data_IF_906790739955
#
_entry.id   IF_906790739955
#
_cell.length_a   1.000
_cell.length_b   1.000
_cell.length_c   1.000
_cell.angle_alpha   90.00
_cell.angle_beta   90.00
_cell.angle_gamma   90.00
#
_symmetry.space_group_name_H-M   'P 1'
#
loop_
_entity.id
_entity.type
_entity.pdbx_description
1 polymer ?
#
# COMPACT_ATOMS: atom_id res chain seq x y z
N UNK A 1 33.74 1.38 -7.51
CA UNK A 1 32.41 2.72 -7.44
C UNK A 1 32.19 2.71 -6.40
N UNK A 2 31.50 3.70 -6.00
CA UNK A 2 30.86 3.74 -4.74
C UNK A 2 29.41 3.81 -4.50
N UNK A 3 29.36 2.56 -3.61
CA UNK A 3 28.21 2.07 -3.72
C UNK A 3 27.09 3.26 -3.30
N UNK A 4 26.07 3.19 -3.77
CA UNK A 4 24.79 4.31 -3.60
C UNK A 4 24.44 4.33 -2.43
N UNK A 5 24.06 4.94 -1.12
CA UNK A 5 24.27 4.68 -0.07
C UNK A 5 22.09 5.01 -0.20
N UNK A 6 21.33 4.17 0.77
CA UNK A 6 20.07 4.26 1.17
C UNK A 6 20.28 4.29 2.49
N UNK A 7 19.52 5.10 2.96
CA UNK A 7 19.08 6.08 4.53
C UNK A 7 17.43 4.49 4.42
N UNK A 8 17.56 3.96 5.52
CA UNK A 8 16.85 2.92 5.82
C UNK A 8 15.79 3.46 7.62
N UNK A 9 15.22 4.43 7.33
CA UNK A 9 14.02 4.67 9.04
C UNK A 9 14.04 3.26 9.53
N UNK A 10 14.42 3.44 10.97
CA UNK A 10 14.20 2.85 12.15
C UNK A 10 13.38 2.88 13.31
N UNK A 11 12.70 2.67 14.24
CA UNK A 11 12.61 3.02 15.24
C UNK A 11 13.66 3.35 16.15
N UNK A 12 14.05 4.10 16.92
CA UNK A 12 14.90 4.50 17.57
C UNK A 12 14.93 2.88 18.96
N UNK A 13 15.88 2.30 19.00
CA UNK A 13 15.46 1.64 19.96
C UNK A 13 15.81 2.28 21.17
N UNK A 14 14.85 2.50 21.83
CA UNK A 14 14.69 3.08 23.61
C UNK A 14 15.60 1.86 24.03
N UNK A 15 16.54 2.12 24.47
CA UNK A 15 17.24 1.71 25.54
C UNK A 15 19.28 0.58 25.63
N UNK A 16 19.30 0.57 24.41
CA UNK A 16 20.67 0.23 24.09
C UNK A 16 21.53 1.20 23.51
N UNK A 17 22.74 0.82 24.08
CA UNK A 17 24.31 2.13 23.85
C UNK A 17 23.79 2.85 22.28
N UNK A 18 24.10 3.80 22.28
CA UNK A 18 24.12 4.92 21.04
C UNK A 18 25.27 4.56 20.12
N UNK A 19 25.06 4.05 19.12
CA UNK A 19 25.62 3.73 17.88
C UNK A 19 25.61 4.22 16.83
N UNK A 20 24.97 5.54 16.98
CA UNK A 20 24.64 6.27 15.78
C UNK A 20 25.30 7.35 15.63
N UNK A 21 25.90 7.81 14.72
CA UNK A 21 26.77 8.62 14.79
C UNK A 21 26.10 10.19 14.18
N UNK A 22 26.27 11.57 14.63
CA UNK A 22 26.06 12.51 14.11
C UNK A 22 25.48 13.16 13.02
N UNK A 23 25.69 12.05 11.98
CA UNK A 23 25.21 11.81 10.47
C UNK A 23 24.13 11.52 10.70
N UNK A 24 23.76 10.15 11.18
CA UNK A 24 22.93 9.50 11.14
C UNK A 24 21.86 10.34 12.04
N UNK A 25 22.02 10.69 12.76
CA UNK A 25 21.01 11.82 13.90
C UNK A 25 20.80 13.15 12.61
N UNK A 26 21.70 13.66 11.94
CA UNK A 26 20.90 14.58 11.30
C UNK A 26 20.02 14.36 10.08
N UNK A 27 20.52 13.02 9.45
CA UNK A 27 19.56 12.31 7.92
C UNK A 27 18.52 11.95 9.00
N UNK A 28 18.05 11.49 9.98
CA UNK A 28 17.21 10.69 10.84
C UNK A 28 16.47 12.21 11.29
N UNK A 29 16.47 13.12 11.39
CA UNK A 29 15.87 14.34 11.64
C UNK A 29 15.37 15.06 10.40
N UNK A 30 15.86 14.84 9.30
CA UNK A 30 15.46 15.47 8.33
C UNK A 30 14.04 14.51 7.67
N UNK A 31 14.92 13.19 7.67
CA UNK A 31 13.30 12.45 7.49
C UNK A 31 12.31 12.51 8.14
N UNK A 32 12.43 12.48 10.13
CA UNK A 32 11.35 12.46 10.85
C UNK A 32 10.60 14.53 10.27
N UNK A 33 11.16 15.03 9.64
CA UNK A 33 10.94 16.61 9.47
C UNK A 33 9.95 15.76 7.90
N UNK A 34 10.71 15.17 7.14
CA UNK A 34 9.94 14.86 6.22
C UNK A 34 8.59 14.34 6.38
N UNK A 35 8.81 13.29 7.14
CA UNK A 35 7.23 12.45 7.67
C UNK A 35 6.39 13.68 8.18
N UNK A 36 7.00 14.42 9.16
CA UNK A 36 5.99 15.36 9.84
C UNK A 36 5.22 16.28 8.99
N UNK A 37 6.14 16.35 8.11
CA UNK A 37 5.37 17.91 6.59
C UNK A 37 4.34 17.04 5.74
N UNK A 38 4.38 15.72 5.66
CA UNK A 38 3.36 14.66 4.89
C UNK A 38 2.09 14.46 5.58
N UNK A 39 2.13 14.45 7.40
CA UNK A 39 1.44 13.90 8.13
C UNK A 39 0.00 15.23 8.10
N UNK A 40 0.95 16.61 8.45
CA UNK A 40 0.31 17.84 8.65
C UNK A 40 -0.83 18.26 7.00
N UNK A 41 0.20 17.44 6.05
CA UNK A 41 -0.47 17.44 4.55
C UNK A 41 -1.49 16.08 4.79
N UNK A 42 -1.24 15.60 4.79
CA UNK A 42 -2.68 14.24 5.16
C UNK A 42 -3.76 14.82 6.32
N UNK A 43 -3.16 15.49 7.34
CA UNK A 43 -4.68 16.54 7.74
C UNK A 43 -5.18 16.90 7.45
N UNK A 44 -4.59 18.49 6.63
CA UNK A 44 -5.31 18.75 6.18
C UNK A 44 -6.13 18.89 4.79
N UNK A 45 -5.88 17.83 3.63
CA UNK A 45 -6.40 17.04 3.07
C UNK A 45 -7.96 16.93 3.39
N UNK A 46 -8.08 16.08 4.92
CA UNK A 46 -9.47 15.68 5.50
C UNK A 46 -9.81 16.46 6.49
N UNK A 47 -8.89 17.92 6.59
CA UNK A 47 -9.60 18.59 7.53
C UNK A 47 -11.66 19.09 7.33
N UNK A 48 -12.56 18.68 8.13
CA UNK A 48 -13.92 18.96 7.29
C UNK A 48 -13.64 20.46 6.69
N UNK A 49 -14.83 20.91 5.70
CA UNK A 49 -14.50 21.79 5.12
C UNK A 49 -15.51 22.83 6.26
N UNK A 50 -14.15 23.87 7.25
CA UNK A 50 -15.00 24.71 8.27
C UNK A 50 -14.90 25.98 7.87
N UNK A 51 -16.02 26.52 7.44
CA UNK A 51 -17.02 28.07 6.80
C UNK A 51 -15.98 28.66 5.34
N UNK A 52 -14.75 27.97 4.65
CA UNK A 52 -14.15 28.94 4.25
C UNK A 52 -14.76 28.84 2.76
N UNK A 53 -15.24 29.86 2.60
CA UNK A 53 -16.50 30.47 1.59
C UNK A 53 -16.22 30.01 0.20
N UNK A 54 -17.85 29.59 0.21
CA UNK A 54 -18.21 28.40 -0.92
C UNK A 54 -17.56 29.12 -2.40
N UNK A 55 -16.77 27.79 -2.81
CA UNK A 55 -16.28 28.09 -3.89
C UNK A 55 -17.30 28.54 -4.75
N UNK A 56 -17.62 29.17 -5.17
CA UNK A 56 -18.55 29.52 -6.28
C UNK A 56 -18.29 28.64 -7.46
N UNK A 57 -18.99 26.95 -7.23
CA UNK A 57 -19.44 26.02 -8.21
C UNK A 57 -19.91 26.96 -9.39
N UNK A 58 -19.56 27.52 -9.99
CA UNK A 58 -20.00 27.52 -10.94
C UNK A 58 -20.49 26.02 -11.43
N UNK A 59 -21.55 26.20 -12.23
CA UNK A 59 -22.40 24.59 -12.34
C UNK A 59 -21.74 24.05 -13.54
N UNK A 60 -20.42 23.28 -12.98
CA UNK A 60 -19.90 22.66 -14.07
C UNK A 60 -20.17 21.77 -14.70
N UNK A 61 -20.24 21.50 -16.09
CA UNK A 61 -20.73 20.56 -16.74
C UNK A 61 -20.83 19.26 -16.22
N UNK A 62 -21.10 18.36 -15.74
CA UNK A 62 -21.10 16.63 -14.85
C UNK A 62 -19.62 16.07 -15.54
N UNK A 63 -20.11 16.30 -17.52
CA UNK A 63 -19.11 15.20 -18.70
C UNK A 63 -17.37 16.25 -18.25
N UNK A 64 -17.26 17.56 -18.17
CA UNK A 64 -16.13 18.35 -17.61
C UNK A 64 -15.38 17.54 -16.79
N UNK A 65 -16.19 17.26 -15.75
CA UNK A 65 -15.82 17.18 -14.24
C UNK A 65 -14.77 15.65 -14.55
N UNK A 66 -16.14 14.67 -15.04
CA UNK A 66 -15.95 13.29 -15.41
C UNK A 66 -14.32 13.06 -16.47
N UNK A 67 -14.10 14.05 -17.08
CA UNK A 67 -13.03 14.28 -17.80
C UNK A 67 -11.55 14.61 -17.34
N UNK A 68 -11.74 15.37 -16.26
CA UNK A 68 -11.12 16.31 -15.29
C UNK A 68 -10.43 15.02 -14.57
N UNK A 69 -11.40 14.33 -13.50
CA UNK A 69 -11.24 13.62 -12.81
C UNK A 69 -10.12 12.41 -13.09
N UNK A 70 -10.57 11.84 -14.60
CA UNK A 70 -9.66 10.76 -15.48
C UNK A 70 -8.41 11.25 -15.70
N UNK A 71 -8.16 12.77 -15.76
CA UNK A 71 -6.78 13.20 -15.97
C UNK A 71 -5.96 13.36 -14.84
N UNK A 72 -6.29 13.79 -13.78
CA UNK A 72 -6.12 13.22 -12.67
C UNK A 72 -6.00 11.42 -12.45
N UNK A 73 -6.39 10.92 -12.30
CA UNK A 73 -6.15 9.56 -11.55
C UNK A 73 -5.79 8.89 -13.04
N UNK A 74 -5.11 9.20 -13.78
CA UNK A 74 -4.12 9.24 -15.22
C UNK A 74 -2.78 9.45 -15.11
N UNK A 75 -2.86 10.74 -14.37
CA UNK A 75 -1.56 11.10 -14.08
C UNK A 75 -0.41 10.35 -13.65
N UNK A 76 1.19 10.61 -14.16
CA UNK A 76 2.15 9.84 -13.95
C UNK A 76 2.31 9.36 -12.48
N UNK A 77 2.10 10.73 -11.68
CA UNK A 77 2.02 10.94 -10.08
C UNK A 77 1.53 9.70 -9.77
N UNK A 78 0.40 9.34 -9.85
CA UNK A 78 -0.73 8.09 -9.37
C UNK A 78 -1.15 6.84 -9.63
N UNK A 79 -0.71 7.20 -11.56
CA UNK A 79 -0.98 6.04 -12.02
C UNK A 79 0.56 5.88 -12.80
N UNK A 80 0.69 4.46 -13.15
CA UNK A 80 1.91 4.21 -14.08
C UNK A 80 1.86 3.02 -15.32
N UNK A 81 0.41 2.85 -15.47
CA UNK A 81 0.32 2.16 -16.55
C UNK A 81 0.26 2.84 -17.99
N UNK A 82 0.82 2.38 -19.10
CA UNK A 82 0.69 2.94 -20.43
C UNK A 82 -0.41 2.83 -20.67
N UNK A 83 -0.67 4.20 -21.76
CA UNK A 83 -1.62 3.87 -22.13
C UNK A 83 -2.92 3.48 -23.12
N UNK A 84 -2.26 1.86 -23.63
CA UNK A 84 -2.55 1.12 -24.42
C UNK A 84 -3.21 0.17 -23.09
N UNK A 85 -2.57 -0.21 -22.12
CA UNK A 85 -2.88 -1.05 -21.00
C UNK A 85 -3.88 -0.43 -20.12
N UNK A 86 -4.23 1.06 -20.46
CA UNK A 86 -5.34 1.83 -19.98
C UNK A 86 -6.47 1.81 -20.62
N UNK A 87 -6.56 1.98 -22.12
CA UNK A 87 -7.65 1.86 -22.97
C UNK A 87 -8.83 0.80 -22.85
N UNK A 88 -8.32 -0.63 -22.30
CA UNK A 88 -9.82 -1.34 -22.54
C UNK A 88 -11.03 -1.03 -20.89
N UNK A 89 -10.04 -0.12 -20.21
CA UNK A 89 -10.31 0.61 -18.92
C UNK A 89 -11.28 1.43 -19.00
N UNK A 90 -11.11 2.78 -20.03
CA UNK A 90 -11.46 3.48 -19.88
C UNK A 90 -13.00 4.42 -20.02
N UNK A 91 -13.67 3.35 -20.58
CA UNK A 91 -15.34 3.37 -20.86
C UNK A 91 -15.98 2.96 -19.45
N UNK A 92 -15.33 2.01 -18.88
CA UNK A 92 -16.15 1.47 -17.86
C UNK A 92 -15.65 2.72 -16.52
N UNK A 93 -14.56 3.29 -16.48
CA UNK A 93 -14.19 4.18 -15.55
C UNK A 93 -14.79 5.57 -15.75
N UNK A 94 -15.23 5.81 -16.88
CA UNK A 94 -15.78 7.28 -17.42
C UNK A 94 -17.25 6.68 -16.99
N UNK A 95 -18.11 5.78 -17.13
CA UNK A 95 -19.53 5.48 -16.51
C UNK A 95 -19.76 5.09 -15.07
N UNK A 96 -18.68 4.76 -14.52
CA UNK A 96 -18.78 4.70 -12.94
C UNK A 96 -18.22 6.24 -12.19
N UNK A 97 -17.53 7.06 -13.34
CA UNK A 97 -17.44 8.37 -12.58
C UNK A 97 -18.58 9.41 -12.65
N UNK A 98 -19.52 9.03 -13.94
CA UNK A 98 -20.56 9.73 -14.25
C UNK A 98 -21.50 9.75 -13.54
N UNK A 99 -21.47 8.17 -12.88
CA UNK A 99 -22.68 7.87 -12.02
C UNK A 99 -22.51 8.65 -10.83
N UNK A 100 -21.46 8.56 -10.18
CA UNK A 100 -20.91 8.74 -8.57
C UNK A 100 -21.06 10.46 -8.77
N UNK A 101 -20.53 11.19 -9.51
CA UNK A 101 -20.80 12.46 -9.59
C UNK A 101 -22.54 13.53 -10.02
N UNK A 102 -23.31 12.22 -10.90
CA UNK A 102 -24.53 12.77 -10.93
C UNK A 102 -25.27 12.51 -9.06
N UNK A 103 -24.49 11.86 -8.35
CA UNK A 103 -25.16 11.51 -6.91
C UNK A 103 -24.49 12.31 -6.18
N UNK A 104 -23.50 13.19 -6.73
CA UNK A 104 -22.69 14.51 -5.96
C UNK A 104 -22.42 13.56 -4.37
N UNK A 105 -21.76 12.00 -4.49
CA UNK A 105 -21.23 11.53 -3.14
C UNK A 105 -19.68 11.16 -3.67
N UNK A 106 -18.83 10.91 -2.52
CA UNK A 106 -17.50 11.24 -2.77
C UNK A 106 -17.10 9.70 -4.12
N UNK A 107 -15.97 10.09 -4.53
CA UNK A 107 -15.90 8.94 -5.46
C UNK A 107 -15.15 8.13 -4.73
N UNK A 108 -16.14 6.37 -4.94
CA UNK A 108 -14.86 5.73 -3.90
C UNK A 108 -14.07 4.74 -4.65
N UNK A 109 -13.00 4.58 -3.75
CA UNK A 109 -11.73 3.91 -4.55
C UNK A 109 -11.93 2.45 -3.52
N UNK A 110 -11.54 1.33 -4.23
CA UNK A 110 -11.07 0.36 -3.24
C UNK A 110 -9.41 -0.32 -3.93
N UNK A 111 -8.33 0.36 -3.02
CA UNK A 111 -6.99 0.05 -3.53
C UNK A 111 -6.91 -1.80 -2.51
N UNK A 112 -7.01 -2.54 -3.58
CA UNK A 112 -6.20 -4.18 -3.24
C UNK A 112 -4.86 -3.96 -2.87
N UNK A 113 -4.53 -3.64 -1.56
CA UNK A 113 -3.41 -3.84 -0.95
C UNK A 113 -2.94 -5.17 -0.23
N UNK A 114 -2.29 -5.32 -0.83
CA UNK A 114 -1.38 -6.29 0.21
C UNK A 114 -1.82 -7.72 0.90
N UNK A 115 -1.54 -7.97 1.81
CA UNK A 115 -1.58 -9.61 2.48
C UNK A 115 -1.49 -9.37 4.15
N UNK A 116 -1.67 -8.37 4.74
CA UNK A 116 -0.97 -7.71 5.78
C UNK A 116 0.11 -7.70 6.33
N UNK A 117 1.08 -7.63 5.35
CA UNK A 117 2.85 -7.78 5.96
C UNK A 117 3.71 -7.36 4.61
N UNK A 118 4.93 -6.98 5.09
CA UNK A 118 6.04 -7.24 4.02
C UNK A 118 7.34 -7.78 4.04
N UNK A 119 7.70 -8.61 3.11
CA UNK A 119 9.07 -8.18 3.40
C UNK A 119 10.14 -7.43 3.93
N UNK A 120 11.33 -8.08 4.84
CA UNK A 120 12.12 -7.35 5.67
C UNK A 120 13.56 -7.47 4.51
N UNK A 121 13.60 -5.35 4.27
CA UNK A 121 14.83 -5.35 3.98
C UNK A 121 16.04 -6.01 3.90
N UNK A 122 16.17 -5.93 5.12
CA UNK A 122 17.53 -6.45 6.25
C UNK A 122 17.89 -7.78 5.43
N UNK A 123 19.48 -7.76 5.78
CA UNK A 123 20.38 -9.58 5.21
C UNK A 123 19.67 -10.04 6.74
N UNK A 124 20.17 -11.78 6.52
CA UNK A 124 19.63 -12.39 7.59
C UNK A 124 18.81 -13.70 7.55
N UNK A 125 18.04 -13.39 5.98
CA UNK A 125 16.86 -14.43 5.31
C UNK A 125 15.78 -13.32 5.37
N UNK A 126 14.72 -14.36 4.63
CA UNK A 126 13.84 -13.41 4.08
C UNK A 126 12.67 -13.72 5.39
N UNK A 127 12.29 -12.15 6.47
CA UNK A 127 11.48 -12.54 7.22
C UNK A 127 10.14 -11.59 7.00
N UNK A 128 9.39 -11.77 7.21
CA UNK A 128 8.10 -10.79 7.62
C UNK A 128 7.82 -9.83 8.67
N UNK A 129 7.33 -8.62 7.93
CA UNK A 129 6.91 -7.56 9.16
C UNK A 129 5.50 -7.43 9.00
N UNK A 130 4.89 -7.44 10.41
CA UNK A 130 3.73 -6.94 10.97
C UNK A 130 3.04 -6.33 11.25
N UNK A 131 4.05 -4.92 10.99
CA UNK A 131 3.76 -3.69 11.74
C UNK A 131 3.63 -2.71 10.14
N UNK A 132 2.73 -1.99 10.22
CA UNK A 132 2.63 -0.11 9.56
C UNK A 132 3.80 0.45 10.23
N UNK A 133 4.61 0.64 8.83
CA UNK A 133 5.45 2.00 9.25
C UNK A 133 5.81 3.29 8.07
N UNK A 134 6.63 4.22 8.08
CA UNK A 134 6.89 5.07 7.01
C UNK A 134 6.52 4.81 5.81
N UNK A 135 6.10 3.28 5.41
CA UNK A 135 5.77 3.16 4.06
C UNK A 135 4.48 2.89 3.73
N UNK A 136 3.41 2.47 4.53
CA UNK A 136 1.99 2.57 4.75
C UNK A 136 1.72 4.29 4.94
N UNK A 137 2.39 5.04 5.91
CA UNK A 137 2.29 6.45 5.90
C UNK A 137 2.59 7.33 4.67
N UNK A 138 3.51 6.73 3.92
CA UNK A 138 3.97 7.36 2.39
C UNK A 138 2.52 7.07 1.54
N UNK A 139 2.18 6.13 1.57
CA UNK A 139 0.78 5.90 0.74
C UNK A 139 -0.38 6.67 1.22
N UNK A 140 -0.50 7.25 2.55
CA UNK A 140 -1.28 8.12 3.10
C UNK A 140 -1.16 9.26 2.39
N UNK A 141 0.30 9.63 2.58
CA UNK A 141 0.65 11.25 1.60
C UNK A 141 -0.05 10.97 0.79
N UNK A 142 0.55 9.90 -0.12
CA UNK A 142 -0.48 10.04 -1.93
C UNK A 142 -1.80 9.99 -2.01
N UNK A 143 -2.37 9.38 -1.28
CA UNK A 143 -3.85 9.02 -1.10
C UNK A 143 -4.41 10.83 -0.63
N UNK A 144 -3.56 11.68 0.04
CA UNK A 144 -3.99 12.88 0.41
C UNK A 144 -3.64 13.77 -0.92
N UNK A 145 -2.57 13.19 -1.60
CA UNK A 145 -2.10 14.43 -2.61
C UNK A 145 -3.30 13.91 -3.82
N UNK A 146 -4.10 12.96 -3.70
CA UNK A 146 -5.03 13.03 -4.64
C UNK A 146 -6.09 13.44 -4.37
N UNK A 147 -6.68 13.58 -3.13
CA UNK A 147 -7.63 13.82 -2.43
C UNK A 147 -7.77 15.19 -2.68
N UNK A 148 -6.45 16.15 -2.64
CA UNK A 148 -6.31 17.59 -2.64
C UNK A 148 -6.52 17.89 -3.92
N UNK A 149 -5.91 16.93 -4.99
CA UNK A 149 -6.46 17.86 -7.05
C UNK A 149 -7.76 17.31 -7.43
N UNK A 150 -8.30 16.64 -6.48
CA UNK A 150 -10.01 15.98 -6.98
C UNK A 150 -10.73 17.12 -6.35
N UNK A 151 -10.40 16.81 -4.99
CA UNK A 151 -11.40 18.23 -3.96
C UNK A 151 -11.00 19.91 -5.01
N UNK A 152 -10.17 19.94 -5.72
CA UNK A 152 -10.53 21.28 -6.01
C UNK A 152 -11.26 21.57 -7.29
N UNK A 153 -11.46 20.35 -7.46
CA UNK A 153 -12.97 20.05 -8.93
C UNK A 153 -14.06 19.26 -8.90
N UNK A 154 -13.88 18.59 -7.34
CA UNK A 154 -15.13 17.93 -7.08
C UNK A 154 -15.46 17.80 -5.82
N UNK A 155 -16.35 18.89 -5.44
CA UNK A 155 -16.26 19.27 -3.90
C UNK A 155 -16.29 17.93 -2.57
N UNK A 156 -17.13 17.04 -3.15
CA UNK A 156 -17.78 16.16 -2.64
C UNK A 156 -15.86 14.62 -2.48
N UNK A 157 -14.99 15.43 -2.98
CA UNK A 157 -14.12 14.42 -2.99
C UNK A 157 -14.12 12.98 -3.56
N UNK A 158 -13.02 12.35 -2.16
CA UNK A 158 -13.12 10.63 -2.40
C UNK A 158 -13.13 9.90 -0.92
N UNK A 159 -13.65 8.82 -1.37
CA UNK A 159 -13.61 7.72 -0.12
C UNK A 159 -12.59 6.59 -0.72
N UNK A 160 -11.63 6.63 0.27
CA UNK A 160 -10.67 5.66 0.33
C UNK A 160 -10.51 4.31 1.13
N UNK A 161 -10.82 3.24 0.64
CA UNK A 161 -10.80 1.85 1.02
C UNK A 161 -9.45 1.11 1.03
N UNK A 162 -8.49 0.66 1.83
CA UNK A 162 -7.47 0.27 1.53
C UNK A 162 -7.94 -1.40 2.21
N UNK A 163 -7.99 -2.28 0.99
CA UNK A 163 -8.34 -3.33 1.09
C UNK A 163 -6.82 -5.05 1.08
N UNK A 164 -6.75 -5.38 2.30
CA UNK A 164 -5.89 -6.10 3.24
C UNK A 164 -6.41 -7.76 2.80
N UNK A 165 -5.78 -8.06 1.61
CA UNK A 165 -6.16 -9.27 1.23
C UNK A 165 -5.40 -10.33 2.03
N UNK A 166 -6.03 -10.66 3.22
CA UNK A 166 -5.01 -11.82 4.37
C UNK A 166 -5.78 -13.07 4.18
N UNK A 167 -6.42 -13.25 3.47
CA UNK A 167 -6.82 -14.35 3.00
C UNK A 167 -5.82 -15.58 2.27
N UNK A 168 -5.53 -14.44 1.25
CA UNK A 168 -4.27 -14.85 0.42
C UNK A 168 -3.01 -15.35 1.45
N UNK A 169 -2.47 -14.53 2.60
CA UNK A 169 -1.29 -15.04 3.77
C UNK A 169 -1.67 -15.96 4.02
N UNK A 170 -3.15 -16.59 5.08
CA UNK A 170 -3.65 -17.24 5.75
C UNK A 170 -3.39 -18.91 5.10
N UNK A 171 -4.08 -18.66 4.13
CA UNK A 171 -4.15 -20.15 2.99
C UNK A 171 -2.58 -20.11 2.22
N UNK A 172 -2.15 -19.79 1.45
CA UNK A 172 -0.98 -19.56 0.78
C UNK A 172 0.72 -19.70 1.45
N UNK A 173 0.40 -18.96 2.59
CA UNK A 173 2.08 -18.50 3.70
C UNK A 173 1.51 -18.92 5.11
N UNK A 174 0.46 -19.80 5.32
CA UNK A 174 0.46 -19.78 6.64
C UNK A 174 0.16 -18.84 7.83
N UNK A 175 0.09 -17.76 7.24
CA UNK A 175 0.28 -16.76 8.28
C UNK A 175 -1.29 -16.64 9.09
N UNK A 176 -1.00 -16.68 10.73
CA UNK A 176 -2.26 -16.64 10.96
C UNK A 176 -3.21 -15.16 10.85
N UNK A 177 -4.49 -14.94 10.71
CA UNK A 177 -5.10 -14.18 10.13
C UNK A 177 -5.17 -13.03 11.22
N UNK A 178 -5.06 -13.45 12.92
CA UNK A 178 -4.79 -12.47 13.85
C UNK A 178 -3.71 -11.69 14.11
N UNK A 179 -2.43 -12.34 13.07
CA UNK A 179 -1.45 -11.78 13.22
C UNK A 179 -1.56 -10.03 11.90
N UNK A 180 -2.22 -10.74 10.84
CA UNK A 180 -2.37 -9.64 9.74
C UNK A 180 -3.44 -8.84 10.55
N UNK A 181 -4.47 -8.94 11.17
CA UNK A 181 -6.06 -8.23 11.84
C UNK A 181 -4.70 -7.18 12.53
N UNK A 182 -3.87 -7.67 13.26
CA UNK A 182 -3.16 -6.76 14.22
C UNK A 182 -2.29 -5.31 13.53
N UNK A 183 -1.61 -6.22 12.19
CA UNK A 183 -1.36 -5.43 11.19
C UNK A 183 -2.36 -4.12 11.03
N UNK A 184 -3.77 -4.39 10.66
CA UNK A 184 -4.89 -3.90 10.06
C UNK A 184 -5.15 -2.97 11.02
N UNK A 185 -5.02 -3.18 12.27
CA UNK A 185 -5.56 -2.59 13.61
C UNK A 185 -4.74 -1.31 13.42
N UNK A 186 -3.11 -1.78 13.44
CA UNK A 186 -2.12 -0.27 13.90
C UNK A 186 -2.32 0.26 12.43
N UNK A 187 -2.70 -0.12 10.92
CA UNK A 187 -2.79 0.97 10.05
C UNK A 187 -4.29 1.89 10.36
N UNK A 188 -5.30 0.96 10.73
CA UNK A 188 -6.71 1.92 11.55
C UNK A 188 -6.06 2.95 12.59
N UNK A 189 -5.58 2.54 13.32
CA UNK A 189 -4.60 3.52 14.11
C UNK A 189 -3.68 5.09 13.68
N UNK A 190 -2.76 4.72 12.74
CA UNK A 190 -2.18 5.19 12.05
C UNK A 190 -2.95 6.41 11.07
N UNK A 191 -4.02 5.55 10.14
CA UNK A 191 -5.19 6.65 10.03
C UNK A 191 -5.65 7.37 10.40
N UNK A 192 -5.96 7.45 11.81
CA UNK A 192 -7.14 8.07 12.87
C UNK A 192 -5.52 9.32 13.54
N UNK A 193 -4.55 8.62 13.85
CA UNK A 193 -3.35 9.98 14.48
C UNK A 193 -3.19 10.29 13.57
N UNK A 194 -3.52 10.86 12.21
CA UNK A 194 -3.80 11.70 11.15
C UNK A 194 -4.72 12.37 10.62
N UNK A 195 -6.01 12.36 11.46
CA UNK A 195 -7.40 12.93 11.01
C UNK A 195 -7.55 12.09 9.77
N UNK A 196 -7.46 11.74 9.40
CA UNK A 196 -7.87 11.02 7.73
C UNK A 196 -8.70 9.93 7.80
N UNK A 197 -9.82 9.64 9.08
CA UNK A 197 -10.21 8.50 9.55
C UNK A 197 -11.99 8.56 8.56
N UNK A 198 -12.62 9.69 8.12
CA UNK A 198 -13.53 10.58 7.75
C UNK A 198 -13.24 10.07 6.06
N UNK A 199 -12.11 9.91 5.49
CA UNK A 199 -11.94 9.22 3.95
C UNK A 199 -11.44 8.03 3.98
N UNK A 200 -10.75 7.89 4.76
CA UNK A 200 -9.50 6.68 4.48
C UNK A 200 -9.89 5.79 5.75
N UNK A 201 -10.25 3.97 5.19
CA UNK A 201 -10.67 3.24 6.06
C UNK A 201 -10.27 2.14 5.25
N UNK A 202 -10.14 0.93 5.86
CA UNK A 202 -9.40 -0.44 5.93
C UNK A 202 -10.60 -1.46 6.04
N UNK A 203 -10.55 -2.26 4.90
CA UNK A 203 -11.28 -3.42 4.84
C UNK A 203 -10.71 -4.66 5.11
N UNK A 204 -10.42 -5.38 5.93
CA UNK A 204 -9.84 -6.81 5.83
C UNK A 204 -10.57 -8.06 5.23
N UNK A 205 -10.29 -8.75 4.18
CA UNK A 205 -10.83 -9.85 3.75
C UNK A 205 -11.04 -10.83 4.85
N UNK A 206 -10.43 -11.01 5.85
CA UNK A 206 -11.11 -12.12 7.14
C UNK A 206 -12.55 -10.91 7.40
N UNK A 207 -12.62 -10.12 7.42
CA UNK A 207 -14.15 -9.45 7.82
C UNK A 207 -14.95 -9.21 6.59
N UNK A 208 -14.81 -9.80 5.53
CA UNK A 208 -16.06 -10.39 4.16
C UNK A 208 -16.75 -11.31 4.90
N UNK A 209 -18.19 -10.99 4.80
CA UNK A 209 -18.93 -12.46 4.18
C UNK A 209 -18.55 -13.67 3.19
N UNK A 210 -18.67 -14.67 3.89
CA UNK A 210 -18.18 -16.04 2.84
C UNK A 210 -16.43 -16.26 3.33
N UNK A 211 -15.74 -15.61 3.83
CA UNK A 211 -14.82 -15.71 4.18
C UNK A 211 -14.69 -16.91 5.06
N UNK A 212 -13.60 -17.78 4.65
CA UNK A 212 -13.18 -19.17 4.90
C UNK A 212 -13.99 -20.64 4.46
N UNK A 213 -14.36 -20.01 3.23
CA UNK A 213 -15.01 -21.08 2.33
C UNK A 213 -13.95 -21.58 1.19
N UNK A 214 -12.24 -20.88 1.09
CA UNK A 214 -11.67 -21.90 0.87
C UNK A 214 -11.33 -23.57 1.86
N UNK A 215 -12.11 -24.39 1.51
CA UNK A 215 -11.68 -26.08 1.80
C UNK A 215 -9.74 -26.10 2.01
N UNK A 216 -9.37 -26.04 3.09
CA UNK A 216 -7.63 -26.42 3.06
C UNK A 216 -7.74 -27.72 1.94
N UNK A 217 -8.45 -28.84 1.66
CA UNK A 217 -8.35 -29.86 1.14
C UNK A 217 -8.44 -29.45 -0.37
N UNK A 218 -8.72 -28.39 -0.73
CA UNK A 218 -9.63 -27.59 -2.42
C UNK A 218 -8.49 -28.18 -3.24
N UNK A 219 -8.47 -29.37 -4.04
CA UNK A 219 -7.51 -29.86 -4.93
C UNK A 219 -7.54 -28.80 -6.49
N UNK A 220 -5.98 -28.20 -5.74
CA UNK A 220 -5.18 -27.51 -6.80
C UNK A 220 -4.06 -28.03 -7.94
N UNK A 221 -4.47 -28.11 -9.03
CA UNK A 221 -3.44 -28.34 -10.10
C UNK A 221 -2.38 -27.40 -9.84
N UNK A 222 -1.15 -28.03 -9.95
CA UNK A 222 0.22 -27.22 -9.80
C UNK A 222 0.54 -26.33 -11.54
N UNK A 223 1.36 -25.48 -11.63
CA UNK A 223 1.15 -24.88 -11.79
C UNK A 223 2.68 -25.61 -13.14
N UNK A 224 2.47 -25.14 -14.45
CA UNK A 224 3.83 -25.78 -14.91
C UNK A 224 5.24 -25.34 -14.51
N UNK A 225 6.53 -25.73 -15.30
CA UNK A 225 7.47 -25.25 -14.48
C UNK A 225 7.54 -23.85 -14.34
N UNK A 226 7.96 -23.10 -13.01
CA UNK A 226 8.24 -21.87 -12.84
C UNK A 226 10.00 -21.58 -13.30
N UNK A 227 9.80 -20.50 -14.21
CA UNK A 227 10.96 -19.54 -14.19
C UNK A 227 12.13 -18.84 -12.54
N UNK A 228 13.28 -19.09 -12.88
CA UNK A 228 14.09 -18.74 -11.62
C UNK A 228 13.41 -17.65 -10.80
N UNK A 229 13.17 -16.34 -11.71
CA UNK A 229 12.76 -15.42 -10.83
C UNK A 229 10.78 -15.80 -10.51
N UNK A 230 10.14 -16.70 -10.73
CA UNK A 230 9.00 -16.59 -10.85
C UNK A 230 8.93 -17.58 -9.64
N UNK A 231 9.96 -18.25 -8.89
CA UNK A 231 10.28 -19.22 -8.23
C UNK A 231 11.28 -18.49 -6.77
N UNK A 232 12.17 -17.33 -7.34
CA UNK A 232 12.15 -16.25 -5.68
C UNK A 232 11.43 -15.68 -5.84
N UNK A 233 10.56 -15.51 -6.26
CA UNK A 233 9.20 -14.41 -6.00
C UNK A 233 8.65 -15.17 -4.77
N UNK A 234 7.69 -16.39 -5.49
CA UNK A 234 7.73 -17.47 -4.36
C UNK A 234 8.28 -17.66 -2.98
N UNK A 235 9.54 -17.52 -2.89
CA UNK A 235 10.42 -18.14 -1.80
C UNK A 235 10.17 -16.66 -1.30
N UNK A 236 10.22 -15.81 -1.75
CA UNK A 236 10.42 -13.79 -0.91
C UNK A 236 8.86 -13.88 -0.20
N UNK A 237 7.63 -14.52 -0.60
CA UNK A 237 6.68 -14.22 -0.04
C UNK A 237 6.21 -15.65 0.85
N UNK A 238 6.86 -16.36 0.94
CA UNK A 238 6.78 -17.72 1.29
C UNK A 238 7.82 -17.01 2.92
N UNK A 239 8.93 -16.59 2.89
CA UNK A 239 9.40 -16.19 4.20
C UNK A 239 10.52 -17.60 4.12
N UNK A 240 10.47 -18.25 3.53
CA UNK A 240 11.88 -19.37 3.77
C UNK A 240 11.97 -19.83 2.16
N UNK A 241 12.87 -20.35 1.92
CA UNK A 241 13.47 -21.34 0.53
C UNK A 241 11.96 -22.26 0.17
N UNK A 242 12.09 -22.86 -0.45
CA UNK A 242 11.53 -23.53 -0.66
C UNK A 242 11.93 -24.87 -1.84
N UNK A 243 11.03 -26.06 -2.44
CA UNK A 243 11.21 -26.57 -3.63
C UNK A 243 10.69 -25.90 -4.92
N UNK A 244 10.80 -26.44 -6.03
CA UNK A 244 10.62 -25.93 -7.30
C UNK A 244 9.01 -26.64 -7.31
N UNK A 245 8.73 -28.12 -7.28
CA UNK A 245 7.50 -28.91 -6.40
C UNK A 245 6.40 -27.88 -5.69
N UNK A 246 6.91 -27.50 -4.61
CA UNK A 246 6.22 -26.67 -3.60
C UNK A 246 5.94 -24.97 -3.96
N UNK A 247 6.86 -24.74 -4.81
CA UNK A 247 6.75 -23.20 -5.54
C UNK A 247 5.62 -23.33 -6.59
N UNK A 248 5.53 -24.49 -7.34
CA UNK A 248 4.35 -24.37 -8.46
C UNK A 248 3.30 -24.67 -7.89
N UNK A 249 3.28 -25.68 -6.53
CA UNK A 249 1.66 -25.65 -5.88
C UNK A 249 1.12 -24.26 -4.99
N UNK A 250 2.04 -23.66 -4.45
CA UNK A 250 1.70 -22.28 -3.67
C UNK A 250 1.77 -21.20 -4.70
N UNK A 251 1.80 -21.19 -5.54
CA UNK A 251 1.40 -20.36 -7.38
C UNK A 251 0.04 -20.49 -7.70
N UNK A 252 0.13 -21.87 -7.79
CA UNK A 252 -1.72 -22.53 -7.94
C UNK A 252 -2.81 -22.16 -7.04
N UNK A 253 -2.04 -22.30 -5.87
CA UNK A 253 -2.99 -21.48 -4.56
C UNK A 253 -3.07 -20.14 -4.40
N UNK A 254 -2.07 -19.46 -4.89
CA UNK A 254 -2.22 -18.01 -4.86
C UNK A 254 -3.06 -17.69 -5.95
N UNK A 255 -3.27 -18.33 -7.16
CA UNK A 255 -4.32 -18.06 -8.15
C UNK A 255 -5.73 -18.55 -7.80
N UNK A 256 -6.29 -19.12 -7.11
CA UNK A 256 -7.20 -19.75 -6.47
C UNK A 256 -7.71 -18.49 -5.36
N UNK A 257 -6.52 -18.31 -4.63
CA UNK A 257 -7.23 -17.28 -3.23
C UNK A 257 -7.47 -16.26 -3.79
N UNK A 258 -6.88 -15.23 -4.74
CA UNK A 258 -6.74 -14.13 -5.67
C UNK A 258 -8.38 -13.85 -6.36
N UNK A 259 -8.58 -15.58 -6.74
CA UNK A 259 -9.73 -15.32 -7.77
C UNK A 259 -11.03 -15.42 -6.67
N UNK A 260 -10.76 -16.16 -5.42
CA UNK A 260 -12.41 -16.05 -4.54
C UNK A 260 -12.13 -14.69 -3.72
N UNK A 261 -10.89 -14.28 -3.41
CA UNK A 261 -10.89 -12.58 -3.04
C UNK A 261 -11.86 -11.68 -3.88
N UNK A 262 -11.58 -12.20 -5.37
CA UNK A 262 -11.95 -11.07 -6.11
C UNK A 262 -13.47 -11.58 -6.41
N UNK A 263 -13.95 -12.49 -5.57
CA UNK A 263 -15.48 -13.05 -5.98
C UNK A 263 -16.26 -12.30 -4.88
N UNK A 264 -15.91 -12.53 -4.05
CA UNK A 264 -15.88 -11.80 -2.35
C UNK A 264 -16.28 -10.25 -2.72
N UNK A 265 -15.51 -9.67 -2.67
CA UNK A 265 -15.24 -8.10 -2.85
C UNK A 265 -16.11 -7.62 -4.20
N UNK A 266 -16.53 -8.87 -5.27
CA UNK A 266 -16.95 -7.84 -6.40
C UNK A 266 -18.63 -6.93 -5.95
N UNK A 267 -19.27 -7.67 -5.29
CA UNK A 267 -20.77 -7.45 -4.57
C UNK A 267 -20.45 -5.96 -3.92
N UNK A 268 -19.44 -5.58 -2.94
CA UNK A 268 -18.99 -4.54 -2.10
C UNK A 268 -18.66 -3.89 -2.87
N UNK A 269 -17.37 -3.75 -3.93
CA UNK A 269 -17.42 -2.78 -5.13
C UNK A 269 -18.43 -2.07 -5.93
N UNK A 270 -19.37 -3.35 -6.62
CA UNK A 270 -20.24 -2.84 -7.08
C UNK A 270 -21.26 -2.16 -6.54
N UNK A 271 -21.83 -2.50 -5.36
CA UNK A 271 -22.64 -1.78 -4.33
C UNK A 271 -22.02 -0.09 -4.29
N UNK A 272 -21.39 0.47 -4.32
CA UNK A 272 -20.24 1.38 -3.92
C UNK A 272 -20.16 2.48 -5.39
N UNK A 273 -20.11 1.55 -6.40
CA UNK A 273 -19.78 1.95 -7.64
C UNK A 273 -18.35 1.83 -7.44
N UNK A 274 -17.54 1.49 -6.73
CA UNK A 274 -16.25 1.93 -6.81
C UNK A 274 -15.15 1.44 -7.65
N UNK A 275 -13.99 2.36 -8.05
CA UNK A 275 -12.93 2.31 -8.61
C UNK A 275 -11.80 1.35 -8.27
N UNK A 276 -11.82 0.42 -8.74
CA UNK A 276 -10.81 -0.86 -8.92
C UNK A 276 -9.31 -0.10 -8.79
N UNK A 277 -8.01 -0.05 -7.76
CA UNK A 277 -6.93 0.00 -7.72
C UNK A 277 -5.98 -1.23 -7.29
N UNK A 278 -4.79 -0.75 -7.67
CA UNK A 278 -3.56 -2.11 -7.13
C UNK A 278 -2.38 -1.47 -7.59
N UNK A 279 -1.57 -1.58 -6.26
CA UNK A 279 -0.17 -1.34 -6.80
C UNK A 279 0.73 -1.75 -7.78
N UNK A 280 0.25 -2.76 -8.80
CA UNK A 280 0.64 -3.00 -9.83
C UNK A 280 -0.45 -2.66 -10.94
N UNK A 281 0.32 -2.69 -12.20
CA UNK A 281 -0.09 -3.03 -13.78
C UNK A 281 -1.54 -4.18 -13.79
N UNK A 282 -2.68 -4.07 -13.60
CA UNK A 282 -3.09 -5.05 -14.56
C UNK A 282 -4.43 -4.89 -15.24
N UNK A 283 -4.62 -6.18 -15.99
CA UNK A 283 -5.74 -5.54 -17.67
C UNK A 283 -7.30 -5.01 -16.56
N UNK A 284 -7.53 -5.29 -15.64
CA UNK A 284 -9.04 -5.05 -15.02
C UNK A 284 -9.15 -4.56 -13.89
N UNK A 285 -7.75 -3.47 -13.81
CA UNK A 285 -8.38 -2.59 -12.65
C UNK A 285 -6.95 -1.59 -13.21
N UNK A 286 -7.07 -0.36 -12.64
CA UNK A 286 -5.94 0.78 -12.62
C UNK A 286 -4.87 0.76 -11.71
N UNK A 287 -3.74 1.66 -11.96
CA UNK A 287 -2.43 1.25 -11.12
C UNK A 287 -2.93 2.39 -9.91
N UNK A 288 -2.23 2.44 -8.79
CA UNK A 288 -2.07 3.54 -8.13
C UNK A 288 -0.59 3.37 -7.37
N UNK A 289 -0.15 4.62 -7.49
CA UNK A 289 1.36 4.49 -6.57
C UNK A 289 1.27 4.41 -5.56
N UNK A 290 1.56 4.11 -4.64
CA UNK A 290 1.81 4.35 -3.08
C UNK A 290 2.58 5.11 -2.65
N UNK A 291 4.01 5.59 -3.62
CA UNK A 291 4.60 6.78 -3.17
C UNK A 291 5.38 7.38 -4.81
N UNK A 292 5.64 8.70 -4.22
CA UNK A 292 6.41 8.82 -6.07
C UNK A 292 7.74 8.41 -6.00
N UNK A 293 7.48 7.51 -7.41
CA UNK A 293 8.55 6.34 -7.95
C UNK A 293 8.25 4.67 -7.91
N UNK A 294 7.11 4.74 -6.73
CA UNK A 294 7.07 3.15 -5.95
C UNK A 294 5.93 2.62 -7.51
N UNK A 295 6.68 1.94 -8.46
CA UNK A 295 5.95 0.95 -9.14
C UNK A 295 5.61 -0.37 -8.85
N UNK A 296 6.30 -0.37 -7.48
CA UNK A 296 6.71 -1.75 -7.19
C UNK A 296 5.73 -2.13 -5.71
N UNK A 297 5.26 -3.88 -5.87
CA UNK A 297 4.42 -3.96 -4.15
C UNK A 297 5.16 -3.79 -3.04
N UNK A 298 4.92 -2.53 -2.21
CA UNK A 298 5.34 -1.87 -1.45
C UNK A 298 5.25 -3.52 -0.05
N UNK A 299 5.20 -4.68 -0.49
CA UNK A 299 4.91 -6.13 0.36
C UNK A 299 6.62 -6.68 0.14
N UNK A 300 7.04 -6.00 -1.35
CA UNK A 300 8.32 -6.31 -1.24
C UNK A 300 9.71 -5.65 0.07
N UNK A 301 9.31 -4.83 0.47
CA UNK A 301 10.46 -4.07 1.54
C UNK A 301 9.80 -3.22 2.16
N UNK A 302 10.40 -2.03 2.39
CA UNK A 302 10.66 -1.17 2.73
C UNK A 302 10.64 0.51 2.69
N UNK A 303 10.05 1.57 2.81
CA UNK A 303 10.34 2.52 2.51
C UNK A 303 11.83 3.27 3.07
N UNK A 304 12.67 3.41 2.41
CA UNK A 304 13.89 3.91 2.62
C UNK A 304 14.22 5.43 2.05
N UNK A 305 15.14 5.98 2.02
CA UNK A 305 15.40 7.27 1.06
C UNK A 305 16.85 7.53 0.72
N UNK A 306 17.07 7.85 -0.86
CA UNK A 306 18.16 7.75 -0.98
C UNK A 306 18.15 9.65 -1.29
N UNK A 307 19.63 9.82 -0.49
CA UNK A 307 19.74 11.45 -0.46
C UNK A 307 20.42 12.10 -1.42
N UNK A 308 20.13 13.02 -2.09
CA UNK A 308 21.03 13.24 -3.51
C UNK A 308 20.59 15.10 -3.43
N UNK A 309 21.94 15.49 -3.59
CA UNK A 309 21.86 16.96 -3.64
C UNK A 309 20.92 18.18 -2.83
N UNK A 310 21.15 17.24 -1.33
CA UNK A 310 20.19 17.78 0.04
C UNK A 310 18.53 17.73 -0.51
N UNK A 311 18.38 16.41 -1.04
CA UNK A 311 16.84 16.34 -1.20
C UNK A 311 16.56 14.68 -0.53
N UNK A 312 16.06 14.20 -0.19
CA UNK A 312 15.23 13.18 0.09
C UNK A 312 14.86 12.58 -0.96
N UNK A 313 14.64 11.14 -1.69
CA UNK A 313 14.23 11.01 -2.50
C UNK A 313 14.12 9.68 -2.23
N UNK A 314 12.58 9.37 -2.28
CA UNK A 314 11.96 7.51 -1.67
C UNK A 314 12.26 6.43 -2.45
N UNK A 315 12.72 5.50 -1.84
CA UNK A 315 12.98 4.29 -2.38
C UNK A 315 12.34 3.00 -1.63
N UNK A 316 11.79 2.29 -2.27
CA UNK A 316 11.74 1.11 -1.83
C UNK A 316 13.07 0.26 -1.61
N UNK A 317 13.46 0.15 -0.51
CA UNK A 317 14.63 -1.02 -0.03
C UNK A 317 13.89 -2.42 0.29
N UNK A 318 14.44 -3.26 -0.77
CA UNK A 318 14.22 -4.65 -0.73
C UNK A 318 15.53 -5.35 -0.58
N UNK A 319 15.05 -6.92 -0.03
CA UNK A 319 16.59 -7.75 -0.09
C UNK A 319 17.48 -7.72 -0.80
N UNK A 320 17.07 -7.93 -2.58
CA UNK A 320 17.71 -7.57 -3.49
C UNK A 320 18.74 -6.19 -3.51
N UNK A 321 17.89 -5.20 -3.18
CA UNK A 321 18.44 -3.66 -3.36
C UNK A 321 19.49 -3.92 -2.55
N UNK A 322 19.39 -4.48 -1.11
CA UNK A 322 19.77 -4.27 0.00
C UNK A 322 21.65 -4.89 -0.43
N UNK A 323 21.40 -6.29 -1.64
CA UNK A 323 22.83 -6.87 -1.21
C UNK A 323 23.72 -6.24 -2.14
N UNK A 324 23.24 -4.78 -2.29
CA UNK A 324 23.89 -4.03 -4.27
C UNK A 324 23.96 -2.61 -3.46
N UNK A 325 23.88 -2.38 -2.49
CA UNK A 325 23.79 -0.89 -1.60
C UNK A 325 24.14 -0.72 -0.40
N UNK A 326 24.37 0.03 0.30
CA UNK A 326 25.08 0.19 1.15
C UNK A 326 23.65 0.87 2.15
N UNK A 327 22.92 0.11 3.02
CA UNK A 327 21.83 0.25 3.77
C UNK A 327 22.67 0.78 4.99
N UNK A 328 22.69 1.89 5.51
CA UNK A 328 22.49 2.62 6.59
C UNK A 328 21.00 2.68 7.32
N UNK A 329 21.25 2.20 8.77
CA UNK A 329 19.57 2.53 9.20
C UNK A 329 19.74 3.75 10.07
N UNK A 330 19.17 4.55 10.40
CA UNK A 330 18.98 6.03 10.77
C UNK A 330 17.75 5.85 11.70
N UNK A 331 17.97 6.64 12.74
CA UNK A 331 16.87 6.68 13.94
C UNK A 331 15.87 7.56 13.95
N UNK A 332 13.94 7.24 13.81
CA UNK A 332 13.11 7.74 12.92
C UNK A 332 12.28 7.39 13.91
N UNK A 333 11.16 8.26 14.34
CA UNK A 333 9.86 8.46 15.05
C UNK A 333 8.35 8.43 13.76
N UNK A 334 8.39 7.21 13.48
CA UNK A 334 7.21 7.25 12.89
C UNK A 334 5.83 7.31 13.08
N UNK A 335 5.22 8.66 12.78
CA UNK A 335 4.14 9.13 13.42
C UNK A 335 2.96 8.48 13.21
N UNK A 336 2.24 8.22 14.33
CA UNK A 336 1.04 7.33 14.29
C UNK A 336 1.51 5.72 14.64
N UNK A 337 2.77 5.33 14.65
CA UNK A 337 3.00 3.76 15.22
C UNK A 337 3.17 3.45 16.42
N UNK A 338 2.86 2.38 16.26
CA UNK A 338 2.70 1.83 18.21
C UNK A 338 4.34 2.33 18.30
N UNK A 339 4.89 2.72 19.51
CA UNK A 339 6.14 1.99 20.20
C UNK A 339 5.95 0.51 20.63
N UNK A 340 7.16 0.22 20.36
CA UNK A 340 7.29 -1.41 20.12
C UNK A 340 7.35 -1.98 21.69
N UNK A 341 5.96 -2.49 21.79
CA UNK A 341 5.88 -3.59 22.86
C UNK A 341 6.54 -4.80 22.15
N UNK A 342 7.53 -5.93 22.88
CA UNK A 342 8.00 -7.02 22.14
C UNK A 342 7.05 -7.98 21.71
N UNK A 343 6.84 -8.03 20.39
CA UNK A 343 5.54 -8.71 19.96
C UNK A 343 6.12 -10.48 20.80
N UNK A 344 4.92 -10.83 20.66
CA UNK A 344 4.78 -12.33 21.01
C UNK A 344 5.41 -13.01 20.53
N UNK A 345 6.36 -14.05 21.34
CA UNK A 345 7.83 -14.64 20.37
C UNK A 345 6.69 -15.74 19.32
N UNK A 346 6.97 -15.81 18.23
CA UNK A 346 6.36 -16.58 16.95
C UNK A 346 7.27 -18.14 17.17
N UNK A 347 6.82 -18.54 18.58
CA UNK A 347 7.59 -19.97 18.50
C UNK A 347 7.63 -20.71 16.64
N UNK A 348 8.61 -20.71 17.09
CA UNK A 348 9.03 -21.96 15.16
C UNK A 348 8.46 -23.26 16.18
N UNK A 349 7.50 -23.73 15.16
CA UNK A 349 7.37 -25.07 15.63
C UNK A 349 7.71 -25.71 14.05
#
# INVERSE_FOLDING_TARGET
MDRQELLLPLPAQQGGPCGYTDADLTSGSRISAWLRAGTERLRRAWRPPGEAGGIDSEEREPEDCVEQLIRILLHHTFNYQSRGRLAPLLEGLRQNLRQQVRERRPITFFFLYNGGYRASPLAGGPRFIFRPDQTELALLFQIAALQERVAAIYPAGIDFVIVVNNGVSSWVNHIPCATTEAYAAELRRMIRASGAEGGIRVLVQSEVEGYGELDPDTPVTPRPALSAKEHEIVERFLGRRCSEAEARLLNAFYALSESIWAEQLRPIAAAQHAILFRQVAHPSTLSFRPFAGGAIRVQNGTLGFHESEGRLIPRLVTACLADHMSVRPVPVAVPGAAVDDPAPGVGHA
#
